data_IF_333211392397
#
_entry.id   IF_333211392397
#
_cell.length_a   1.000
_cell.length_b   1.000
_cell.length_c   1.000
_cell.angle_alpha   90.00
_cell.angle_beta   90.00
_cell.angle_gamma   90.00
#
_symmetry.space_group_name_H-M   'P 1'
#
loop_
_entity.id
_entity.type
_entity.pdbx_description
1 polymer ?
#
# COMPACT_ATOMS: atom_id res chain seq x y z
N UNK A 1 -10.11 107.06 3.41
CA UNK A 1 -9.16 106.17 2.94
C UNK A 1 -9.13 105.35 1.65
N UNK A 2 -8.37 105.81 0.73
CA UNK A 2 -7.62 104.40 -0.04
C UNK A 2 -8.53 103.52 -1.06
N UNK A 3 -8.26 103.15 -2.09
CA UNK A 3 -9.21 103.70 -3.21
C UNK A 3 -9.83 102.14 -3.91
N UNK A 4 -10.35 102.37 -5.13
CA UNK A 4 -10.75 101.79 -6.05
C UNK A 4 -9.60 100.54 -6.43
N UNK A 5 -10.08 99.37 -7.78
CA UNK A 5 -11.44 99.82 -9.11
C UNK A 5 -12.02 98.43 -9.35
N UNK A 6 -12.82 98.16 -10.27
CA UNK A 6 -13.45 97.29 -10.95
C UNK A 6 -11.87 96.81 -11.88
N UNK A 7 -12.80 95.53 -12.70
CA UNK A 7 -12.42 95.09 -13.91
C UNK A 7 -12.25 93.61 -14.00
N UNK A 8 -13.58 92.81 -14.65
CA UNK A 8 -13.93 92.30 -16.15
C UNK A 8 -13.12 91.18 -16.39
N UNK A 9 -14.05 89.85 -16.63
CA UNK A 9 -13.42 88.50 -17.19
C UNK A 9 -12.33 88.57 -18.23
N UNK A 10 -11.99 86.90 -17.65
CA UNK A 10 -11.74 86.01 -18.69
C UNK A 10 -11.99 84.36 -18.48
N UNK A 11 -12.48 83.71 -19.56
CA UNK A 11 -12.02 82.13 -19.48
C UNK A 11 -10.84 82.19 -19.75
N UNK A 12 -10.78 81.07 -19.26
CA UNK A 12 -9.76 79.83 -20.27
C UNK A 12 -10.06 78.55 -18.82
N UNK A 13 -9.73 77.51 -19.92
CA UNK A 13 -9.96 76.17 -19.16
C UNK A 13 -8.76 75.64 -18.68
N UNK A 14 -8.46 74.75 -17.94
CA UNK A 14 -8.03 73.42 -18.39
C UNK A 14 -8.03 72.44 -17.38
N UNK A 15 -7.91 71.49 -17.31
CA UNK A 15 -8.36 69.75 -16.73
C UNK A 15 -6.77 70.17 -15.69
N UNK A 16 -7.81 69.31 -14.72
CA UNK A 16 -6.93 68.57 -13.78
C UNK A 16 -7.88 67.08 -13.66
N UNK A 17 -7.23 65.83 -14.07
CA UNK A 17 -6.00 65.42 -13.87
C UNK A 17 -6.28 64.31 -12.58
N UNK A 18 -6.89 63.10 -12.73
CA UNK A 18 -7.33 61.94 -12.14
C UNK A 18 -5.78 61.56 -12.09
N UNK A 19 -5.02 61.43 -10.77
CA UNK A 19 -3.84 60.50 -10.45
C UNK A 19 -4.29 60.06 -8.78
N UNK A 20 -4.21 58.74 -9.33
CA UNK A 20 -5.18 57.93 -7.59
C UNK A 20 -5.67 56.66 -8.25
N UNK A 21 -4.70 55.71 -9.41
CA UNK A 21 -5.08 54.43 -9.67
C UNK A 21 -3.87 53.71 -9.95
N UNK A 22 -2.16 53.66 -9.44
CA UNK A 22 -1.46 52.33 -9.57
C UNK A 22 -0.23 52.56 -8.45
N UNK A 23 -0.83 51.90 -7.41
CA UNK A 23 -0.50 50.68 -6.60
C UNK A 23 -0.99 49.27 -6.38
N UNK A 24 -0.38 48.53 -8.06
CA UNK A 24 -0.46 47.42 -8.06
C UNK A 24 0.66 46.71 -7.23
N UNK A 25 -0.12 46.05 -6.37
CA UNK A 25 0.33 45.22 -5.40
C UNK A 25 1.58 44.36 -6.27
N UNK A 26 2.64 44.37 -5.53
CA UNK A 26 4.08 43.71 -6.29
C UNK A 26 4.02 42.61 -4.95
N UNK A 27 2.95 41.45 -5.13
CA UNK A 27 2.91 40.54 -4.26
C UNK A 27 3.56 39.51 -5.09
N UNK A 28 5.07 39.09 -3.99
CA UNK A 28 6.28 37.80 -5.22
C UNK A 28 4.98 36.89 -5.10
N UNK A 29 5.26 36.91 -6.52
CA UNK A 29 3.74 35.48 -6.76
C UNK A 29 5.40 34.42 -6.31
N UNK A 30 4.76 33.52 -5.05
CA UNK A 30 5.51 32.47 -5.13
C UNK A 30 5.80 31.41 -6.40
N UNK A 31 6.74 31.00 -6.82
CA UNK A 31 7.10 30.31 -7.75
C UNK A 31 6.30 29.03 -7.47
N UNK A 32 5.32 29.09 -9.13
CA UNK A 32 4.59 27.89 -8.99
C UNK A 32 5.35 26.52 -8.47
N UNK A 33 4.59 25.54 -7.91
CA UNK A 33 5.63 24.59 -7.41
C UNK A 33 5.29 23.67 -9.10
N UNK A 34 6.69 23.05 -8.93
CA UNK A 34 6.99 22.45 -10.23
C UNK A 34 6.06 21.14 -9.93
N UNK A 35 5.22 20.45 -11.05
CA UNK A 35 4.27 19.53 -10.75
C UNK A 35 5.35 18.10 -11.20
N UNK A 36 5.50 17.70 -9.95
CA UNK A 36 6.61 16.69 -9.88
C UNK A 36 6.65 15.64 -10.76
N UNK A 37 7.36 14.99 -11.30
CA UNK A 37 7.50 13.96 -12.77
C UNK A 37 6.39 13.11 -11.87
N UNK A 38 5.69 12.23 -12.82
CA UNK A 38 5.30 11.58 -12.86
C UNK A 38 5.92 9.76 -12.27
N UNK A 39 5.90 9.37 -11.27
CA UNK A 39 6.76 8.16 -11.09
C UNK A 39 5.76 6.63 -11.50
N UNK A 40 6.54 5.47 -12.05
CA UNK A 40 5.64 4.33 -12.48
C UNK A 40 6.04 3.71 -11.33
N UNK A 41 4.53 2.36 -11.11
CA UNK A 41 4.23 1.71 -10.19
C UNK A 41 5.84 0.46 -10.10
N UNK A 42 6.14 0.51 -8.82
CA UNK A 42 6.89 -0.46 -8.27
C UNK A 42 6.38 -1.84 -7.66
N UNK A 43 5.34 -1.58 -7.06
CA UNK A 43 4.87 -3.00 -6.66
C UNK A 43 3.48 -2.97 -7.48
N UNK A 44 3.41 -4.10 -7.94
CA UNK A 44 1.58 -4.13 -8.84
C UNK A 44 1.50 -5.67 -8.01
N UNK A 45 0.83 -5.71 -7.32
CA UNK A 45 0.54 -7.33 -6.64
C UNK A 45 -0.48 -7.93 -5.90
N UNK A 46 -0.67 -9.17 -5.29
CA UNK A 46 -2.04 -9.42 -4.97
C UNK A 46 -2.20 -10.21 -3.73
N UNK A 47 -2.87 -9.91 -2.85
CA UNK A 47 -2.81 -10.82 -1.75
C UNK A 47 -3.60 -12.37 -2.28
N UNK A 48 -3.04 -13.43 -1.69
CA UNK A 48 -3.63 -14.67 -2.39
C UNK A 48 -4.09 -15.56 -1.86
N UNK A 49 -5.25 -16.29 -1.70
CA UNK A 49 -6.06 -16.98 -0.59
C UNK A 49 -6.01 -18.03 -0.77
N UNK A 50 -5.50 -19.24 -1.25
CA UNK A 50 -5.67 -20.23 -2.02
C UNK A 50 -7.09 -20.35 -2.38
N UNK A 51 -7.47 -22.21 -2.86
CA UNK A 51 -9.31 -22.51 -3.10
C UNK A 51 -10.12 -22.31 -1.37
N UNK A 52 -9.37 -22.36 -0.54
CA UNK A 52 -9.96 -22.76 1.01
C UNK A 52 -10.35 -21.81 1.83
N UNK A 53 -10.38 -20.49 1.83
CA UNK A 53 -11.17 -19.66 1.98
C UNK A 53 -9.78 -18.91 2.93
N UNK A 54 -8.83 -18.52 2.78
CA UNK A 54 -7.48 -17.88 2.85
C UNK A 54 -6.86 -19.04 3.93
N UNK A 55 -6.87 -20.50 4.31
CA UNK A 55 -6.78 -20.90 5.04
C UNK A 55 -5.71 -22.07 4.94
N UNK A 56 -4.97 -22.09 3.58
CA UNK A 56 -4.31 -22.41 2.87
C UNK A 56 -3.86 -24.41 3.53
N UNK A 57 -4.92 -24.76 4.47
CA UNK A 57 -4.72 -25.99 5.08
C UNK A 57 -3.75 -26.99 3.73
N UNK A 58 -4.38 -26.93 2.79
CA UNK A 58 -3.99 -28.35 1.98
C UNK A 58 -2.98 -27.90 1.07
N UNK A 59 -2.04 -29.36 1.24
CA UNK A 59 -1.41 -29.06 -0.18
C UNK A 59 -1.69 -29.25 -1.51
N UNK A 60 -1.38 -28.39 -2.49
CA UNK A 60 -1.49 -28.35 -4.02
C UNK A 60 -0.32 -28.64 -4.82
N UNK A 61 -0.39 -29.58 -6.06
CA UNK A 61 -0.03 -29.65 -6.93
C UNK A 61 0.65 -28.29 -7.66
N UNK A 62 1.49 -28.22 -8.32
CA UNK A 62 1.93 -26.81 -9.22
C UNK A 62 0.87 -27.19 -10.53
N UNK A 63 0.97 -28.20 -11.08
CA UNK A 63 -0.24 -28.51 -12.26
C UNK A 63 -1.32 -28.09 -11.83
N UNK A 64 -2.19 -28.16 -10.87
CA UNK A 64 -3.53 -27.68 -10.23
C UNK A 64 -3.49 -26.37 -9.67
N UNK A 65 -2.60 -26.08 -8.78
CA UNK A 65 -2.40 -24.71 -8.31
C UNK A 65 -2.21 -23.72 -9.71
N UNK A 66 -0.93 -24.42 -10.89
CA UNK A 66 -1.24 -23.41 -12.15
C UNK A 66 -2.67 -23.59 -12.92
N UNK A 67 -3.38 -24.19 -12.64
CA UNK A 67 -4.49 -24.57 -13.66
C UNK A 67 -5.99 -23.33 -13.27
N UNK A 68 -5.41 -22.86 -11.59
CA UNK A 68 -6.39 -22.29 -11.35
C UNK A 68 -5.95 -20.72 -10.82
N UNK A 69 -4.57 -20.31 -11.46
CA UNK A 69 -3.75 -19.07 -10.94
C UNK A 69 -3.03 -18.74 -12.05
N UNK A 70 -2.94 -19.15 -13.05
CA UNK A 70 -2.10 -19.04 -14.31
C UNK A 70 -1.96 -17.58 -14.63
N UNK A 71 -3.25 -16.86 -14.53
CA UNK A 71 -3.37 -15.10 -15.06
C UNK A 71 -2.66 -14.74 -14.20
N UNK A 72 -1.60 -15.02 -13.21
CA UNK A 72 -0.86 -14.51 -11.96
C UNK A 72 0.45 -14.04 -12.48
N UNK A 73 0.91 -15.06 -13.69
CA UNK A 73 2.12 -15.61 -13.98
C UNK A 73 2.03 -15.39 -15.71
N UNK A 74 0.71 -15.01 -16.41
CA UNK A 74 0.87 -14.91 -17.54
C UNK A 74 -0.42 -14.39 -17.58
N UNK A 75 -0.49 -13.18 -18.45
CA UNK A 75 -1.06 -12.05 -18.84
C UNK A 75 -2.16 -12.08 -20.02
N UNK A 76 -1.46 -13.32 -21.11
CA UNK A 76 -1.99 -13.34 -21.85
C UNK A 76 -0.73 -12.87 -22.97
N UNK A 77 -0.01 -12.82 -22.43
CA UNK A 77 1.79 -12.18 -23.41
C UNK A 77 2.74 -12.85 -22.70
N UNK A 78 2.87 -14.01 -21.87
CA UNK A 78 4.01 -14.87 -21.28
C UNK A 78 4.73 -13.84 -20.47
N UNK A 79 3.99 -12.61 -19.78
CA UNK A 79 4.48 -12.03 -18.88
C UNK A 79 3.34 -12.91 -17.77
N UNK A 80 4.32 -12.09 -16.19
CA UNK A 80 3.17 -12.05 -14.94
C UNK A 80 2.38 -10.65 -14.97
N UNK A 81 1.11 -11.17 -14.13
CA UNK A 81 0.23 -9.85 -14.25
C UNK A 81 0.75 -9.11 -13.29
N UNK A 82 1.54 -9.68 -12.23
CA UNK A 82 2.03 -8.89 -10.95
C UNK A 82 3.65 -9.16 -10.76
N UNK A 83 4.24 -8.65 -10.23
CA UNK A 83 5.65 -9.02 -9.50
C UNK A 83 5.97 -9.30 -7.93
N UNK A 84 4.53 -8.94 -7.14
CA UNK A 84 4.44 -9.54 -6.09
C UNK A 84 3.38 -10.28 -5.87
N UNK A 85 3.72 -11.34 -4.72
CA UNK A 85 2.29 -11.91 -4.24
C UNK A 85 2.62 -12.37 -3.01
N UNK A 86 1.26 -12.05 -1.99
CA UNK A 86 1.27 -12.42 -0.54
C UNK A 86 0.29 -12.92 -0.25
N UNK A 87 0.87 -14.28 0.52
CA UNK A 87 0.01 -15.33 0.84
C UNK A 87 -0.44 -15.05 1.94
N UNK A 88 -1.77 -15.52 1.92
CA UNK A 88 -2.98 -15.01 3.58
C UNK A 88 -3.54 -16.04 3.94
N UNK A 89 -3.22 -16.45 4.57
CA UNK A 89 -2.70 -16.37 6.18
C UNK A 89 -1.84 -17.24 6.79
N UNK A 90 -0.89 -16.89 7.53
CA UNK A 90 -0.36 -17.38 8.77
C UNK A 90 -0.79 -16.95 10.00
N UNK A 91 -1.54 -17.91 10.90
CA UNK A 91 -1.68 -17.44 12.21
C UNK A 91 -1.10 -17.50 13.06
N UNK A 92 -0.55 -15.95 14.02
CA UNK A 92 0.30 -15.73 14.88
C UNK A 92 0.51 -16.94 16.10
N UNK A 93 -0.66 -16.71 16.74
CA UNK A 93 0.12 -17.55 18.13
C UNK A 93 0.64 -18.94 17.45
N UNK A 94 -0.27 -19.63 15.96
CA UNK A 94 0.25 -21.39 15.67
C UNK A 94 2.24 -20.83 15.09
N UNK A 95 2.29 -20.18 14.79
CA UNK A 95 3.90 -19.55 14.38
C UNK A 95 4.50 -19.51 15.69
N UNK A 96 3.83 -19.01 17.04
CA UNK A 96 5.10 -18.31 18.14
C UNK A 96 4.91 -20.07 18.78
N UNK A 97 4.14 -20.85 18.77
CA UNK A 97 4.15 -21.89 18.84
C UNK A 97 4.68 -23.08 18.03
N UNK A 98 4.82 -22.83 17.20
CA UNK A 98 5.07 -24.08 15.89
C UNK A 98 4.34 -24.90 15.86
N UNK A 99 3.12 -24.80 15.54
CA UNK A 99 2.20 -26.01 16.06
C UNK A 99 2.06 -26.81 15.04
N UNK A 100 2.00 -28.07 14.84
CA UNK A 100 1.88 -29.10 14.14
C UNK A 100 0.16 -29.75 14.02
N UNK A 101 -0.63 -29.46 13.53
CA UNK A 101 -1.88 -30.31 13.08
C UNK A 101 -2.28 -30.51 12.21
N UNK A 102 -3.48 -30.58 12.19
CA UNK A 102 -4.27 -31.21 10.37
C UNK A 102 -3.83 -30.06 9.80
N UNK A 103 -3.86 -28.90 9.64
CA UNK A 103 -3.66 -27.72 8.50
C UNK A 103 -2.22 -27.60 8.75
N UNK A 104 -1.65 -27.44 9.71
CA UNK A 104 -0.54 -26.70 9.62
C UNK A 104 1.34 -27.58 10.25
N UNK A 105 1.84 -26.67 9.63
CA UNK A 105 3.72 -27.67 9.74
C UNK A 105 4.67 -26.50 10.57
N UNK A 106 5.18 -26.75 11.75
CA UNK A 106 5.99 -25.69 12.76
C UNK A 106 5.33 -24.17 12.22
N UNK A 107 3.67 -24.49 12.17
CA UNK A 107 3.12 -22.56 12.66
C UNK A 107 3.02 -22.30 11.31
N UNK A 108 3.62 -22.91 9.91
CA UNK A 108 3.06 -22.48 8.74
C UNK A 108 1.63 -23.11 8.05
N UNK A 109 0.56 -22.89 7.34
CA UNK A 109 -0.16 -23.59 6.75
C UNK A 109 0.22 -24.28 5.92
N UNK A 110 0.06 -26.01 5.87
CA UNK A 110 0.50 -27.07 4.71
C UNK A 110 0.49 -26.77 3.14
N UNK A 111 -0.19 -25.97 3.00
CA UNK A 111 -0.41 -25.53 1.53
C UNK A 111 0.79 -24.05 1.10
N UNK A 112 1.50 -23.65 1.66
CA UNK A 112 2.23 -22.38 1.90
C UNK A 112 3.32 -23.51 2.13
N UNK A 113 3.50 -23.93 0.68
CA UNK A 113 4.90 -25.13 0.56
C UNK A 113 6.26 -24.51 -0.25
N UNK A 114 7.62 -24.97 -0.20
CA UNK A 114 8.43 -23.74 -1.37
C UNK A 114 8.08 -24.65 -2.17
N UNK A 115 7.51 -25.41 -3.04
CA UNK A 115 7.30 -25.48 -4.37
C UNK A 115 6.35 -24.35 -4.92
N UNK A 116 5.10 -23.87 -4.27
CA UNK A 116 4.42 -23.09 -4.68
C UNK A 116 4.83 -21.55 -4.67
N UNK A 117 5.84 -21.23 -3.43
CA UNK A 117 6.88 -20.07 -3.65
C UNK A 117 7.87 -20.06 -4.84
N UNK A 118 7.77 -21.31 -5.43
CA UNK A 118 9.19 -21.28 -6.27
C UNK A 118 7.86 -21.18 -7.62
N UNK A 119 6.98 -22.14 -7.71
CA UNK A 119 6.18 -21.25 -8.94
C UNK A 119 6.23 -20.09 -8.77
N UNK A 120 5.90 -19.48 -7.98
CA UNK A 120 5.50 -17.43 -8.31
C UNK A 120 7.61 -17.17 -8.64
N UNK A 121 8.58 -17.51 -7.86
CA UNK A 121 9.67 -16.80 -7.78
C UNK A 121 10.68 -17.44 -9.71
N UNK A 122 10.47 -18.27 -9.59
CA UNK A 122 10.54 -18.75 -11.44
C UNK A 122 10.33 -17.78 -12.43
N UNK A 123 9.22 -17.07 -11.99
CA UNK A 123 8.58 -16.42 -13.01
C UNK A 123 9.02 -14.95 -12.82
N UNK A 124 9.99 -14.84 -11.76
CA UNK A 124 10.18 -13.50 -10.98
C UNK A 124 9.70 -12.53 -10.47
N UNK A 125 8.47 -13.25 -10.07
CA UNK A 125 7.64 -12.40 -8.65
C UNK A 125 7.62 -13.00 -7.48
N UNK A 126 7.90 -11.91 -7.16
CA UNK A 126 8.30 -12.27 -5.48
C UNK A 126 7.35 -12.28 -4.59
N UNK A 127 7.90 -13.27 -3.59
CA UNK A 127 6.53 -13.98 -2.22
C UNK A 127 6.57 -13.58 -0.92
N UNK A 128 5.54 -13.15 -0.66
CA UNK A 128 5.78 -12.77 1.25
C UNK A 128 5.07 -13.85 1.21
N UNK A 129 4.70 -14.15 3.11
CA UNK A 129 3.27 -14.22 4.20
C UNK A 129 3.04 -13.28 4.93
N UNK A 130 1.67 -13.20 5.05
CA UNK A 130 1.01 -12.11 5.67
C UNK A 130 0.69 -12.78 6.66
N UNK A 131 1.11 -12.71 8.06
CA UNK A 131 0.59 -12.89 9.11
C UNK A 131 -0.71 -12.05 9.90
N UNK A 132 -1.48 -12.87 10.02
CA UNK A 132 -3.01 -12.14 10.36
C UNK A 132 -3.91 -11.95 9.44
N UNK A 133 -4.43 -10.90 9.92
CA UNK A 133 -5.56 -10.59 8.78
C UNK A 133 -6.89 -10.00 10.31
N UNK A 134 -7.58 -9.22 9.96
CA UNK A 134 -8.85 -9.03 10.63
C UNK A 134 -9.27 -10.66 11.76
N UNK A 135 -9.29 -11.49 11.38
CA UNK A 135 -9.54 -13.25 11.53
C UNK A 135 -8.65 -13.31 12.31
N UNK A 136 -7.66 -13.42 12.87
CA UNK A 136 -6.68 -13.13 13.74
C UNK A 136 -6.12 -12.24 14.46
N UNK A 137 -6.88 -11.41 15.01
CA UNK A 137 -6.76 -10.15 15.86
C UNK A 137 -6.34 -10.74 17.39
N UNK A 138 -7.13 -11.44 17.82
CA UNK A 138 -6.94 -12.08 18.98
C UNK A 138 -5.46 -13.02 19.29
N UNK A 139 -5.60 -13.16 18.42
CA UNK A 139 -4.21 -14.68 17.92
C UNK A 139 -3.29 -13.43 18.06
N UNK A 140 -2.99 -12.35 17.27
CA UNK A 140 -2.04 -11.08 17.56
C UNK A 140 -1.80 -10.69 19.15
N UNK A 141 -2.79 -10.31 19.24
CA UNK A 141 -2.75 -9.69 21.03
C UNK A 141 -2.13 -11.11 21.49
N UNK A 142 -2.50 -12.31 21.61
CA UNK A 142 -1.92 -13.33 22.61
C UNK A 142 -0.54 -13.53 22.18
N UNK A 143 -0.32 -13.69 20.99
CA UNK A 143 1.28 -14.16 20.68
C UNK A 143 1.88 -12.89 21.08
N UNK A 144 1.74 -11.66 20.84
CA UNK A 144 2.64 -10.47 21.52
C UNK A 144 2.85 -10.48 23.17
N UNK A 145 1.68 -10.84 23.53
CA UNK A 145 1.70 -11.01 25.00
C UNK A 145 2.65 -12.27 25.52
N UNK A 146 2.34 -13.03 25.15
CA UNK A 146 3.31 -13.94 25.33
C UNK A 146 4.56 -14.21 25.21
N UNK A 147 5.02 -14.16 24.27
CA UNK A 147 6.29 -14.15 23.81
C UNK A 147 6.60 -12.95 22.13
N UNK A 148 6.41 -11.90 22.12
CA UNK A 148 6.94 -11.04 20.81
C UNK A 148 7.90 -11.41 20.21
N UNK A 149 9.36 -11.44 21.13
CA UNK A 149 10.34 -11.69 20.40
C UNK A 149 10.45 -13.03 19.89
N UNK A 150 9.84 -13.92 20.45
CA UNK A 150 10.15 -15.16 19.75
C UNK A 150 8.76 -15.57 18.51
N UNK A 151 8.03 -14.56 18.16
CA UNK A 151 7.29 -14.73 16.97
C UNK A 151 8.24 -14.01 16.13
N UNK A 152 8.96 -12.81 16.16
CA UNK A 152 9.66 -12.08 15.85
C UNK A 152 10.96 -12.67 15.23
N UNK A 153 11.32 -13.76 16.08
CA UNK A 153 12.30 -15.02 15.63
C UNK A 153 11.66 -16.01 14.61
N UNK A 154 10.68 -16.28 14.98
CA UNK A 154 9.94 -17.19 14.20
C UNK A 154 9.53 -16.97 12.85
N UNK A 155 9.17 -16.04 12.91
CA UNK A 155 8.49 -15.16 11.23
C UNK A 155 9.84 -15.02 10.80
N UNK A 156 10.87 -14.50 11.32
CA UNK A 156 12.28 -14.51 10.31
C UNK A 156 13.09 -15.37 10.05
N UNK A 157 12.74 -16.76 10.55
CA UNK A 157 13.10 -18.46 10.44
C UNK A 157 12.71 -18.78 9.20
N UNK A 158 11.37 -18.62 9.06
CA UNK A 158 10.19 -19.18 8.27
C UNK A 158 10.76 -18.21 6.97
N UNK A 159 11.18 -16.89 6.82
CA UNK A 159 11.54 -16.18 5.85
C UNK A 159 12.81 -16.71 5.17
N UNK A 160 13.83 -16.90 6.09
CA UNK A 160 15.02 -17.62 5.59
C UNK A 160 14.37 -19.23 4.65
N UNK A 161 14.13 -19.48 5.72
CA UNK A 161 13.66 -21.14 4.86
C UNK A 161 12.68 -21.08 3.72
N UNK A 162 12.16 -20.18 3.47
CA UNK A 162 11.51 -20.23 2.50
C UNK A 162 11.89 -19.50 0.99
N UNK A 163 12.66 -18.18 1.36
CA UNK A 163 13.50 -17.41 0.74
C UNK A 163 11.63 -16.35 0.12
N UNK A 164 11.36 -15.71 1.22
CA UNK A 164 10.23 -15.00 1.05
C UNK A 164 10.22 -13.70 1.96
N UNK A 165 9.75 -12.79 1.68
CA UNK A 165 9.39 -11.61 2.71
C UNK A 165 8.31 -11.91 3.59
N UNK A 166 8.18 -10.96 4.89
CA UNK A 166 6.84 -11.34 5.34
C UNK A 166 6.03 -9.33 5.79
N UNK A 167 4.83 -9.64 5.65
CA UNK A 167 3.88 -8.76 6.13
C UNK A 167 3.33 -8.81 7.54
N UNK A 168 2.87 -7.92 7.97
CA UNK A 168 2.46 -7.83 9.61
C UNK A 168 1.29 -7.42 9.31
N UNK A 169 -0.16 -8.36 9.37
CA UNK A 169 -1.26 -7.92 8.91
C UNK A 169 -1.89 -7.52 10.38
N UNK A 170 -1.63 -7.13 11.05
CA UNK A 170 -2.20 -7.39 12.92
C UNK A 170 -3.11 -5.90 12.78
N UNK A 171 -4.49 -6.51 12.84
CA UNK A 171 -5.88 -5.37 12.63
C UNK A 171 -6.30 -5.57 13.50
N UNK A 172 -5.51 -4.87 14.97
CA UNK A 172 -6.41 -4.27 16.33
C UNK A 172 -6.40 -2.92 16.34
N UNK A 173 -7.70 -2.16 16.31
CA UNK A 173 -8.06 -1.23 16.45
C UNK A 173 -8.42 -0.31 17.24
N UNK A 174 -8.24 -1.36 18.68
CA UNK A 174 -8.60 -0.15 19.98
C UNK A 174 -7.65 -0.92 20.99
N UNK A 175 -6.63 0.01 21.12
CA UNK A 175 -5.08 -0.19 22.15
C UNK A 175 -4.72 -1.63 21.40
N UNK A 176 -3.82 -1.06 20.22
CA UNK A 176 -2.96 -2.91 20.19
C UNK A 176 -1.56 -2.68 20.80
N UNK A 177 -1.28 -3.40 21.03
CA UNK A 177 0.21 -3.79 21.48
C UNK A 177 1.53 -3.43 20.89
N UNK A 178 1.36 -2.05 21.11
CA UNK A 178 2.10 -1.75 20.19
C UNK A 178 4.26 -2.16 20.91
N UNK A 179 4.03 -2.21 21.65
CA UNK A 179 5.18 -2.49 22.61
C UNK A 179 5.66 -3.82 22.23
N UNK A 180 4.84 -4.67 22.08
CA UNK A 180 4.79 -6.37 21.43
C UNK A 180 5.36 -6.00 20.41
N UNK A 181 4.44 -5.67 19.72
CA UNK A 181 4.96 -5.19 18.06
C UNK A 181 5.99 -4.93 17.73
N UNK A 182 6.86 -3.64 18.76
CA UNK A 182 7.77 -3.36 18.46
C UNK A 182 9.27 -4.23 18.63
N UNK A 183 8.77 -5.11 19.91
CA UNK A 183 9.64 -6.49 20.01
C UNK A 183 9.77 -7.61 19.01
N UNK A 184 8.37 -8.06 18.20
CA UNK A 184 8.53 -8.57 17.12
C UNK A 184 9.08 -8.39 15.92
N UNK A 185 9.51 -6.80 15.67
CA UNK A 185 10.12 -6.35 14.71
C UNK A 185 11.78 -6.15 14.61
N UNK A 186 11.53 -5.85 16.38
CA UNK A 186 13.27 -5.83 16.81
C UNK A 186 13.79 -7.21 16.46
N UNK A 187 13.33 -8.14 17.07
CA UNK A 187 13.43 -9.76 16.76
C UNK A 187 13.45 -9.74 15.17
N UNK A 188 12.77 -9.42 14.33
CA UNK A 188 12.86 -9.90 13.01
C UNK A 188 13.81 -9.23 12.80
N UNK A 189 14.21 -8.26 12.95
CA UNK A 189 15.33 -7.04 12.20
C UNK A 189 16.78 -7.73 12.51
N UNK A 190 16.99 -8.42 14.04
CA UNK A 190 17.77 -9.02 14.30
C UNK A 190 18.76 -10.36 13.46
N UNK A 191 17.81 -10.56 12.79
CA UNK A 191 17.98 -11.89 12.17
C UNK A 191 18.50 -11.12 10.40
N UNK A 192 16.94 -10.39 10.48
CA UNK A 192 17.20 -9.60 8.63
C UNK A 192 17.05 -8.15 8.76
N UNK A 193 18.58 -7.66 8.86
CA UNK A 193 18.33 -6.01 9.09
C UNK A 193 17.73 -5.55 8.14
N UNK A 194 17.35 -4.03 7.50
CA UNK A 194 16.68 -3.55 6.94
C UNK A 194 17.60 -3.14 5.57
N UNK A 195 16.94 -3.44 4.35
CA UNK A 195 17.90 -3.59 3.18
C UNK A 195 17.74 -3.01 2.05
N UNK A 196 17.56 -1.63 1.78
CA UNK A 196 16.90 -0.89 0.77
C UNK A 196 16.93 -1.31 -0.51
N UNK A 197 17.92 -2.15 -0.96
CA UNK A 197 18.16 -3.11 -2.43
C UNK A 197 17.46 -3.91 -2.71
N UNK A 198 16.69 -4.68 -1.78
CA UNK A 198 15.46 -5.68 -1.61
C UNK A 198 16.17 -7.18 -2.65
N UNK A 199 17.51 -7.03 -2.80
CA UNK A 199 18.17 -8.28 -3.31
C UNK A 199 17.87 -9.54 -2.34
N UNK A 200 17.71 -9.70 -1.29
CA UNK A 200 17.27 -10.59 -0.11
C UNK A 200 15.65 -10.52 0.51
N UNK A 201 15.06 -11.38 -0.38
CA UNK A 201 13.67 -11.00 -0.15
C UNK A 201 13.55 -11.70 1.48
N UNK A 202 14.05 -12.18 2.33
CA UNK A 202 14.09 -12.17 3.44
C UNK A 202 14.09 -10.90 4.41
N UNK A 203 14.93 -9.85 3.77
CA UNK A 203 14.84 -8.34 4.51
C UNK A 203 13.45 -7.69 4.16
N UNK A 204 12.56 -8.34 3.67
CA UNK A 204 11.16 -7.77 2.94
C UNK A 204 10.36 -7.93 4.28
N UNK A 205 9.92 -6.69 5.21
CA UNK A 205 9.10 -6.49 6.01
C UNK A 205 8.14 -5.65 5.64
N UNK A 206 7.08 -5.19 6.02
CA UNK A 206 5.91 -4.59 5.57
C UNK A 206 4.78 -4.99 6.73
N UNK A 207 4.10 -3.75 6.54
CA UNK A 207 2.53 -3.46 7.84
C UNK A 207 1.73 -3.59 6.29
N UNK A 208 0.30 -4.40 6.81
CA UNK A 208 -0.60 -3.92 6.37
C UNK A 208 -1.42 -2.65 7.36
N UNK A 209 -2.06 -1.42 6.88
CA UNK A 209 -2.21 -0.17 7.30
C UNK A 209 -4.04 -0.01 6.83
N UNK A 210 -4.79 0.33 7.84
CA UNK A 210 -6.22 1.12 7.49
C UNK A 210 -6.44 1.49 6.02
N UNK A 211 -7.17 1.24 5.01
CA UNK A 211 -7.68 2.24 4.17
C UNK A 211 -7.08 3.88 3.66
N UNK A 212 -6.90 4.61 5.17
CA UNK A 212 -6.80 5.50 5.68
C UNK A 212 -6.97 5.38 7.09
N UNK A 213 -6.31 7.01 7.88
CA UNK A 213 -6.04 7.07 8.56
C UNK A 213 -6.86 7.06 10.23
N UNK A 214 -8.28 6.47 9.80
CA UNK A 214 -9.59 6.82 10.72
C UNK A 214 -9.45 5.12 11.25
N UNK A 215 -8.96 3.94 10.99
CA UNK A 215 -9.30 2.91 11.70
C UNK A 215 -7.39 2.51 11.67
N UNK A 216 -7.30 1.73 12.69
CA UNK A 216 -5.94 1.11 12.87
C UNK A 216 -4.81 2.76 13.97
N UNK A 217 -5.93 3.56 14.42
CA UNK A 217 -5.05 4.76 14.64
C UNK A 217 -3.70 4.65 15.01
N UNK A 218 -3.80 3.95 16.44
CA UNK A 218 -2.36 3.47 17.20
C UNK A 218 -1.52 2.82 16.02
N UNK A 219 -1.67 1.94 15.21
CA UNK A 219 -0.77 1.57 14.33
C UNK A 219 0.06 2.01 13.07
N UNK A 220 -1.13 2.90 12.35
CA UNK A 220 -1.01 3.67 11.76
C UNK A 220 0.02 5.03 12.00
N UNK A 221 -0.10 5.56 13.27
CA UNK A 221 0.86 6.48 13.88
C UNK A 221 1.97 5.95 14.67
N UNK A 222 2.25 4.55 15.00
CA UNK A 222 2.94 4.12 15.39
C UNK A 222 4.20 3.87 13.57
N UNK A 223 3.24 2.99 13.04
CA UNK A 223 3.89 2.91 11.26
C UNK A 223 4.75 4.09 11.00
N UNK A 224 3.81 5.20 10.66
CA UNK A 224 4.34 6.81 10.34
C UNK A 224 5.75 7.44 11.03
N UNK A 225 5.42 7.59 12.20
CA UNK A 225 6.23 7.89 13.21
C UNK A 225 7.75 7.33 13.51
N UNK A 226 7.92 5.96 13.17
CA UNK A 226 8.90 5.44 13.65
C UNK A 226 9.20 4.60 12.55
N UNK A 227 8.65 3.82 11.83
CA UNK A 227 8.42 2.19 11.43
C UNK A 227 8.81 2.64 9.56
N UNK A 228 7.91 3.50 9.56
CA UNK A 228 8.08 3.21 7.96
C UNK A 228 9.21 4.77 7.43
N UNK A 229 9.63 5.49 8.08
CA UNK A 229 10.70 6.69 8.33
C UNK A 229 11.24 6.81 7.35
N UNK A 230 11.90 7.70 6.62
CA UNK A 230 12.51 8.01 5.23
C UNK A 230 14.10 7.87 5.43
N UNK A 231 14.20 8.31 6.94
CA UNK A 231 15.97 8.73 7.07
C UNK A 231 16.28 7.64 7.77
N UNK A 232 15.71 6.45 8.79
CA UNK A 232 15.73 5.85 9.67
C UNK A 232 14.64 4.25 9.23
N UNK A 233 14.14 4.14 8.46
CA UNK A 233 13.09 3.00 8.30
C UNK A 233 13.86 1.34 9.04
N UNK A 234 12.81 0.92 9.71
CA UNK A 234 12.57 -0.68 9.78
C UNK A 234 11.34 -1.19 9.17
N UNK A 235 10.45 -0.43 8.59
CA UNK A 235 10.04 -1.78 7.75
C UNK A 235 9.90 -1.01 5.83
N UNK A 236 9.95 -2.16 5.06
CA UNK A 236 10.05 -1.54 3.76
C UNK A 236 9.01 -0.47 2.92
N UNK A 237 7.56 -1.08 3.68
CA UNK A 237 6.42 -0.13 2.74
C UNK A 237 5.04 -0.36 3.51
N UNK A 238 3.97 0.29 3.66
CA UNK A 238 2.89 -0.31 4.28
C UNK A 238 1.85 -0.37 2.64
N UNK A 239 0.71 -1.53 3.02
CA UNK A 239 0.03 -1.52 2.32
C UNK A 239 -1.40 -0.95 2.81
N UNK A 240 -1.62 0.18 2.04
CA UNK A 240 -3.30 0.23 2.78
C UNK A 240 -4.21 -0.14 2.10
N UNK A 241 -4.91 -1.00 2.89
CA UNK A 241 -5.99 -2.31 2.82
C UNK A 241 -7.16 -1.65 2.03
N UNK A 242 -7.76 -2.42 1.26
CA UNK A 242 -9.09 -2.19 1.06
C UNK A 242 -10.05 -1.56 2.00
N UNK A 243 -10.77 -0.47 2.19
CA UNK A 243 -11.85 -0.22 2.71
C UNK A 243 -13.13 -1.31 2.65
N UNK A 244 -13.96 -2.06 3.87
CA UNK A 244 -14.78 -2.58 3.98
C UNK A 244 -15.62 -2.91 3.10
N UNK A 245 -16.30 -2.22 1.86
CA UNK A 245 -16.03 -2.52 0.53
C UNK A 245 -15.40 -1.65 -0.96
N UNK A 246 -15.39 -2.03 -2.58
CA UNK A 246 -14.50 -1.17 -2.97
C UNK A 246 -15.05 0.20 -2.94
N UNK A 247 -14.28 1.45 -3.05
CA UNK A 247 -14.44 2.77 -3.06
C UNK A 247 -14.99 3.15 -4.54
N UNK A 248 -15.51 4.67 -4.18
CA UNK A 248 -15.21 5.44 -5.53
C UNK A 248 -13.97 5.39 -5.78
N UNK A 249 -13.47 6.01 -7.27
CA UNK A 249 -12.11 6.62 -7.34
C UNK A 249 -12.04 7.61 -5.98
N UNK A 250 -12.98 8.71 -6.19
CA UNK A 250 -12.50 9.90 -5.30
C UNK A 250 -12.45 9.52 -3.29
N UNK A 251 -12.73 8.66 -3.27
CA UNK A 251 -12.93 7.75 -1.96
C UNK A 251 -11.68 7.13 -1.95
N UNK A 252 -11.03 6.49 -2.82
CA UNK A 252 -10.33 5.66 -2.82
C UNK A 252 -9.11 6.82 -2.92
N UNK A 253 -8.80 7.80 -3.66
CA UNK A 253 -8.10 9.00 -3.76
C UNK A 253 -8.04 9.93 -1.88
N UNK A 254 -9.31 9.98 -1.72
CA UNK A 254 -9.31 10.41 -0.63
C UNK A 254 -8.54 10.09 0.75
N UNK A 255 -8.99 8.84 0.80
CA UNK A 255 -8.48 7.53 1.86
C UNK A 255 -6.49 7.70 1.61
N UNK A 256 -6.32 7.38 0.79
CA UNK A 256 -4.75 7.89 0.37
C UNK A 256 -3.89 8.79 0.95
N UNK A 257 -4.92 10.00 0.38
CA UNK A 257 -4.27 11.61 0.82
C UNK A 257 -3.60 11.26 2.52
N UNK A 258 -5.10 10.57 3.37
CA UNK A 258 -5.24 10.76 4.55
C UNK A 258 -3.72 10.40 4.95
N UNK A 259 -2.66 9.36 4.92
CA UNK A 259 -1.76 8.31 4.99
C UNK A 259 -0.83 9.89 4.42
N UNK A 260 -0.66 10.50 3.46
CA UNK A 260 0.42 11.50 3.23
C UNK A 260 0.10 12.79 3.54
N UNK A 261 -1.24 13.16 4.04
CA UNK A 261 -1.09 14.34 5.11
C UNK A 261 -0.97 14.18 6.14
N UNK A 262 -1.11 12.72 6.79
CA UNK A 262 -1.39 12.75 8.54
C UNK A 262 -2.73 12.90 8.88
N UNK A 263 -2.84 13.18 9.66
CA UNK A 263 -3.86 13.52 11.29
C UNK A 263 -3.49 14.45 12.13
N UNK A 264 -3.13 15.99 12.20
CA UNK A 264 -2.40 16.63 12.96
C UNK A 264 -3.82 16.85 14.23
N UNK A 265 -4.81 16.85 13.90
CA UNK A 265 -6.12 16.97 14.53
C UNK A 265 -6.13 15.65 15.50
N UNK A 266 -5.48 14.64 15.52
CA UNK A 266 -5.64 13.47 16.18
C UNK A 266 -4.56 14.05 17.54
N UNK A 267 -5.40 13.36 18.73
CA UNK A 267 -4.30 13.28 20.02
C UNK A 267 -4.11 11.60 20.60
N UNK A 268 -2.93 11.48 20.45
CA UNK A 268 -1.70 12.24 19.93
C UNK A 268 -1.87 11.80 17.94
N UNK A 269 -1.28 12.94 17.32
CA UNK A 269 -1.82 12.77 15.77
C UNK A 269 -1.28 11.99 15.12
N UNK A 270 -1.42 11.75 14.04
CA UNK A 270 -0.92 10.76 12.77
C UNK A 270 -0.32 11.60 12.01
N UNK A 271 1.63 11.22 11.96
CA UNK A 271 2.13 12.26 10.80
C UNK A 271 1.90 11.75 9.64
N UNK A 272 2.50 12.90 9.09
CA UNK A 272 2.66 12.01 7.18
C UNK A 272 3.07 11.29 7.14
N UNK A 273 2.78 10.25 6.24
CA UNK A 273 3.95 9.38 5.08
C UNK A 273 4.28 9.53 3.85
N UNK A 274 5.21 9.28 3.33
CA UNK A 274 6.01 9.70 2.41
C UNK A 274 5.05 8.49 1.34
N UNK A 275 4.65 9.40 0.13
CA UNK A 275 4.34 9.01 -0.70
C UNK A 275 4.91 6.94 -1.33
N UNK A 276 6.23 7.30 -1.18
CA UNK A 276 7.61 6.40 -1.36
C UNK A 276 6.90 5.09 -0.54
N UNK A 277 6.27 4.82 0.37
CA UNK A 277 6.42 4.04 1.75
C UNK A 277 5.15 3.57 1.68
N UNK A 278 4.35 3.67 0.56
CA UNK A 278 2.98 2.57 0.63
C UNK A 278 2.13 2.34 -0.86
N UNK A 279 1.38 1.64 -0.60
CA UNK A 279 0.69 0.80 -1.72
C UNK A 279 -0.34 1.19 -1.41
N UNK A 280 -1.60 1.28 -2.82
CA UNK A 280 -3.19 1.63 -2.05
C UNK A 280 -3.54 0.18 -2.48
N UNK A 281 -5.03 -0.45 -2.29
CA UNK A 281 -4.73 -1.51 -2.89
C UNK A 281 -6.58 -1.46 -3.54
N UNK A 282 -7.21 -2.54 -3.51
CA UNK A 282 -8.35 -2.46 -4.53
C UNK A 282 -9.10 -4.14 -4.89
N UNK A 283 -10.61 -4.26 -4.65
CA UNK A 283 -10.73 -5.62 -4.78
C UNK A 283 -10.91 -5.76 -6.13
N UNK A 284 -10.63 -7.18 -6.19
CA UNK A 284 -10.81 -7.71 -7.66
C UNK A 284 -11.72 -8.47 -7.83
N UNK A 285 -12.83 -8.86 -7.05
CA UNK A 285 -13.70 -9.75 -6.70
C UNK A 285 -14.96 -9.55 -5.61
N UNK A 286 -15.86 -9.16 -5.66
CA UNK A 286 -17.23 -9.38 -4.74
C UNK A 286 -17.73 -10.58 -4.50
N UNK A 287 -18.68 -10.46 -3.63
CA UNK A 287 -20.13 -11.32 -3.55
C UNK A 287 -20.55 -11.98 -4.60
N UNK A 288 -20.73 -11.34 -5.30
CA UNK A 288 -21.63 -11.60 -6.52
C UNK A 288 -21.18 -11.40 -8.39
N UNK A 289 -19.89 -10.72 -8.04
CA UNK A 289 -19.09 -10.93 -9.70
C UNK A 289 -17.70 -10.70 -9.49
N UNK A 290 -17.47 -10.67 -10.34
CA UNK A 290 -15.76 -10.28 -10.66
C UNK A 290 -16.03 -8.59 -11.33
N UNK A 291 -14.99 -8.01 -10.74
CA UNK A 291 -14.94 -6.25 -10.46
C UNK A 291 -13.99 -6.05 -12.04
N UNK A 292 -14.43 -4.28 -12.35
CA UNK A 292 -13.39 -4.51 -13.58
C UNK A 292 -12.20 -4.18 -13.09
N UNK A 293 -11.63 -4.32 -11.61
CA UNK A 293 -9.99 -4.33 -11.66
C UNK A 293 -9.59 -5.68 -11.84
N UNK A 294 -10.67 -6.92 -11.83
CA UNK A 294 -9.94 -7.74 -12.27
C UNK A 294 -10.37 -7.89 -13.75
N UNK A 295 -11.52 -7.72 -14.69
CA UNK A 295 -12.05 -8.03 -16.12
C UNK A 295 -11.54 -6.96 -16.90
N UNK A 296 -11.76 -5.68 -16.63
CA UNK A 296 -11.91 -4.59 -17.27
C UNK A 296 -10.85 -3.34 -17.21
N UNK A 297 -9.71 -3.50 -17.05
CA UNK A 297 -8.78 -2.19 -16.84
C UNK A 297 -9.06 -1.06 -17.26
N UNK A 298 -9.79 -0.83 -18.55
CA UNK A 298 -10.49 0.75 -18.95
C UNK A 298 -11.69 1.36 -18.08
N UNK A 299 -12.59 0.43 -17.05
CA UNK A 299 -13.24 0.87 -16.77
C UNK A 299 -13.09 1.00 -14.67
N UNK A 300 -11.58 0.31 -14.95
CA UNK A 300 -10.83 -0.19 -13.08
C UNK A 300 -10.66 1.52 -12.87
N UNK A 301 -10.82 0.95 -11.29
CA UNK A 301 -10.80 1.88 -10.48
C UNK A 301 -9.03 2.07 -10.55
N UNK A 302 -7.95 0.91 -10.86
CA UNK A 302 -6.35 1.67 -10.97
C UNK A 302 -6.50 2.28 -12.04
N UNK A 303 -7.13 2.41 -12.87
CA UNK A 303 -6.73 3.06 -14.21
C UNK A 303 -7.13 4.33 -14.02
N UNK A 304 -8.57 5.01 -13.08
CA UNK A 304 -8.92 6.11 -12.87
C UNK A 304 -8.32 6.53 -11.55
N UNK A 305 -7.26 6.05 -10.78
CA UNK A 305 -6.86 6.95 -9.96
C UNK A 305 -5.12 6.69 -10.48
N UNK A 306 -4.96 5.93 -11.21
CA UNK A 306 -3.31 6.09 -11.77
C UNK A 306 -2.91 7.58 -12.40
N UNK A 307 -3.44 8.65 -12.03
CA UNK A 307 -2.55 10.15 -12.16
C UNK A 307 -2.35 10.03 -10.57
N UNK A 308 -3.15 10.36 -9.88
CA UNK A 308 -3.17 9.94 -8.42
C UNK A 308 -1.73 9.18 -7.95
N UNK A 309 -1.68 8.17 -8.40
CA UNK A 309 -0.70 7.03 -7.47
C UNK A 309 0.50 7.42 -8.45
N UNK A 310 0.84 7.95 -9.20
CA UNK A 310 1.88 8.38 -9.82
C UNK A 310 2.71 9.82 -9.57
N UNK A 311 1.46 10.71 -9.10
CA UNK A 311 2.46 11.74 -8.94
C UNK A 311 1.96 13.14 -7.73
N UNK A 312 1.17 12.13 -6.62
CA UNK A 312 0.94 12.90 -5.42
C UNK A 312 1.97 13.17 -5.03
N UNK A 313 2.04 14.45 -4.47
CA UNK A 313 3.14 14.96 -3.81
C UNK A 313 3.38 14.66 -2.46
N UNK A 314 4.71 14.78 -1.81
CA UNK A 314 5.18 14.57 -0.02
C UNK A 314 4.41 15.88 0.59
N UNK A 315 4.05 15.09 1.81
CA UNK A 315 3.59 16.55 2.40
C UNK A 315 3.85 16.36 4.07
N UNK A 316 5.62 16.54 3.96
CA UNK A 316 6.14 16.72 5.25
C UNK A 316 6.83 15.49 5.08
N UNK A 317 6.89 14.43 5.07
CA UNK A 317 7.75 13.12 5.10
C UNK A 317 7.97 12.68 3.23
N UNK A 318 9.17 12.20 3.14
CA UNK A 318 9.75 11.63 1.75
C UNK A 318 10.01 13.36 1.05
N UNK A 319 10.72 13.10 -0.41
CA UNK A 319 10.98 14.07 -1.59
C UNK A 319 10.49 13.70 -3.03
N UNK A 320 10.08 12.28 -2.79
CA UNK A 320 9.57 12.21 -4.31
C UNK A 320 8.07 12.07 -4.51
N UNK A 321 7.33 12.37 -5.58
CA UNK A 321 6.26 12.11 -5.52
C UNK A 321 5.25 10.81 -5.98
N UNK A 322 4.39 10.15 -5.67
CA UNK A 322 4.12 8.99 -6.46
C UNK A 322 3.87 8.01 -5.55
N UNK A 323 2.86 7.13 -5.06
CA UNK A 323 2.89 6.05 -4.41
C UNK A 323 3.86 4.73 -4.81
N UNK A 324 3.87 3.91 -4.46
CA UNK A 324 4.62 2.34 -4.77
C UNK A 324 3.96 1.83 -6.10
N UNK A 325 2.13 1.85 -6.04
CA UNK A 325 1.79 1.03 -6.64
C UNK A 325 0.26 0.40 -6.22
N UNK A 326 0.39 -0.91 -6.51
CA UNK A 326 -0.62 -1.03 -6.11
C UNK A 326 -0.90 -2.37 -5.50
N UNK A 327 -2.00 -2.99 -5.03
CA UNK A 327 -2.28 -4.15 -4.74
C UNK A 327 -3.58 -4.91 -4.48
N UNK A 328 -4.04 -6.18 -4.62
CA UNK A 328 -5.66 -6.30 -5.61
C UNK A 328 -5.69 -7.75 -4.35
N UNK A 329 -6.99 -7.64 -3.37
CA UNK A 329 -7.44 -8.46 -2.96
C UNK A 329 -8.53 -8.87 -3.74
N UNK A 330 -8.61 -10.26 -3.48
CA UNK A 330 -7.90 -11.43 -3.36
C UNK A 330 -7.92 -12.43 -4.75
N UNK A 331 -6.56 -12.43 -5.04
CA UNK A 331 -6.38 -13.97 -5.81
C UNK A 331 -7.15 -14.89 -5.36
N UNK A 332 -7.50 -16.15 -6.31
CA UNK A 332 -8.21 -17.08 -6.16
C UNK A 332 -9.68 -16.95 -4.92
N UNK A 333 -9.54 -17.88 -4.51
CA UNK A 333 -11.13 -18.10 -2.79
C UNK A 333 -10.88 -17.19 -1.89
N UNK A 334 -11.25 -15.93 -1.59
CA UNK A 334 -11.17 -15.21 -0.23
C UNK A 334 -12.08 -15.97 0.95
N UNK A 335 -13.33 -16.48 0.03
CA UNK A 335 -14.45 -17.16 0.72
C UNK A 335 -15.03 -17.72 0.28
N UNK A 336 -15.50 -19.16 0.73
CA UNK A 336 -16.35 -19.64 0.51
C UNK A 336 -17.84 -19.47 -0.36
N UNK A 337 -17.86 -18.18 -0.27
CA UNK A 337 -18.76 -17.54 -1.29
C UNK A 337 -18.29 -16.13 -1.72
N UNK A 338 -19.24 -16.19 -3.20
CA UNK A 338 -18.68 -14.40 -3.94
C UNK A 338 -18.31 -15.55 -4.75
N UNK A 339 -17.49 -14.72 -5.44
CA UNK A 339 -16.55 -15.03 -7.18
C UNK A 339 -15.05 -14.79 -6.68
N UNK A 340 -14.22 -15.76 -7.49
CA UNK A 340 -13.08 -15.93 -7.32
C UNK A 340 -12.66 -15.88 -8.46
N UNK A 341 -11.17 -15.91 -8.47
CA UNK A 341 -9.99 -15.58 -9.95
C UNK A 341 -10.38 -16.64 -10.72
N UNK A 342 -10.41 -17.84 -10.42
CA UNK A 342 -10.22 -19.25 -10.77
C UNK A 342 -11.18 -18.94 -11.96
N UNK A 343 -10.66 -19.96 -13.32
CA UNK A 343 -11.34 -20.08 -14.57
C UNK A 343 -12.49 -20.03 -14.36
N UNK A 344 -13.64 -19.41 -15.22
CA UNK A 344 -13.57 -18.67 -16.28
C UNK A 344 -13.15 -17.41 -15.97
N UNK A 345 -12.94 -16.99 -14.89
CA UNK A 345 -13.25 -15.54 -13.97
C UNK A 345 -11.74 -14.87 -13.70
N UNK A 346 -10.59 -14.82 -14.63
CA UNK A 346 -9.30 -14.60 -14.53
C UNK A 346 -9.26 -13.54 -14.52
N UNK A 347 -7.83 -12.83 -14.06
CA UNK A 347 -8.12 -11.43 -14.10
C UNK A 347 -7.06 -11.14 -15.11
N UNK A 348 -6.69 -11.05 -16.31
CA UNK A 348 -5.81 -11.11 -17.64
C UNK A 348 -6.64 -9.54 -18.22
N UNK A 349 -7.96 -9.51 -18.06
CA UNK A 349 -8.45 -8.32 -18.83
C UNK A 349 -8.37 -6.77 -17.63
N UNK A 350 -7.93 -7.05 -16.42
CA UNK A 350 -7.84 -6.07 -15.66
C UNK A 350 -6.64 -5.68 -14.93
N UNK A 351 -5.92 -6.81 -14.30
CA UNK A 351 -5.19 -6.88 -13.54
C UNK A 351 -3.85 -7.07 -14.81
N UNK A 352 -4.20 -7.90 -15.27
CA UNK A 352 -3.09 -8.00 -16.53
C UNK A 352 -2.73 -6.94 -17.69
N UNK A 353 -4.07 -6.52 -18.16
CA UNK A 353 -4.16 -5.32 -18.97
C UNK A 353 -3.17 -3.82 -18.36
N UNK A 354 -3.24 -3.61 -17.07
CA UNK A 354 -3.13 -2.74 -16.17
C UNK A 354 -1.79 -3.04 -16.08
N UNK A 355 -1.30 -4.57 -16.28
CA UNK A 355 0.26 -4.41 -16.05
C UNK A 355 0.99 -4.02 -16.89
N UNK A 356 0.29 -4.65 -18.51
CA UNK A 356 0.87 -4.09 -19.56
C UNK A 356 0.62 -2.43 -19.50
N UNK A 357 -0.48 -1.38 -19.34
CA UNK A 357 -0.60 -0.46 -19.55
C UNK A 357 0.67 0.50 -18.91
N UNK A 358 0.76 0.14 -17.45
CA UNK A 358 1.82 0.29 -16.33
C UNK A 358 3.43 0.09 -16.95
N UNK A 359 3.65 -0.37 -18.22
CA UNK A 359 4.74 -1.56 -18.02
C UNK A 359 5.31 -1.40 -16.91
N UNK A 360 4.75 -2.82 -15.77
CA UNK A 360 5.10 -3.23 -14.94
C UNK A 360 6.54 -3.84 -14.74
N UNK A 361 7.52 -3.78 -14.17
CA UNK A 361 8.74 -4.35 -13.87
C UNK A 361 8.82 -5.51 -13.35
N UNK A 362 9.33 -6.64 -13.66
CA UNK A 362 9.44 -8.19 -13.58
C UNK A 362 11.08 -8.58 -14.00
N UNK A 363 11.60 -8.71 -13.03
CA UNK A 363 11.29 -8.66 -11.52
C UNK A 363 11.04 -7.13 -10.48
N UNK A 364 10.15 -6.96 -9.46
CA UNK A 364 10.06 -6.13 -8.87
C UNK A 364 11.42 -5.16 -8.44
N UNK A 365 11.66 -3.69 -9.22
CA UNK A 365 12.90 -3.16 -8.87
C UNK A 365 13.19 -3.04 -7.09
N UNK A 366 14.17 -2.23 -6.75
CA UNK A 366 14.39 -2.07 -5.71
C UNK A 366 13.89 -0.87 -5.14
N UNK A 367 13.02 -0.36 -4.34
CA UNK A 367 11.88 0.11 -4.21
C UNK A 367 12.39 1.98 -3.39
N UNK A 368 12.00 2.69 -4.30
CA UNK A 368 12.69 4.23 -3.90
C UNK A 368 12.12 4.13 -2.46
N UNK A 369 12.97 4.96 -1.67
CA UNK A 369 13.00 4.96 -0.64
C UNK A 369 12.67 6.75 0.33
N UNK A 370 12.50 7.22 -0.54
CA UNK A 370 12.02 8.89 -0.53
C UNK A 370 11.09 9.54 -1.27
#
# INVERSE_FOLDING_TARGET
MRPRPLVSRTLTARLLGTLGLLVALLVPQAPAASAAAPTPPQIYGAWHCSDDACTWGTVRSTAEFDSMNHWLIDRGDGRPAVNLVVLSFVEPQRLLHRTNDATTVNGLPKGMTPEIVRYFTSHGIRVMLSIGGITYTDEWDAALTEDATRLGLNAAAVASELGVGIEIDYEQNTGPNLAGLQSFIDAYRSVHPYQAAGTDPAARLTIDTAAGDRWLIGINRKATADWLRTDAPVLDYANAMVPARQPSASSAIANWQEHVDGKPTYSPPVPPLAPAKFTGAFYIGDQTKSLPECTDFANSLQKSTGTFEQSVAPNGAGTTSGMLGYMFWAAERPSTRGTGTQPPNTCEGGVGAGATAYDIPVPMPPLRQN
#
